data_IF_576553940361
#
_entry.id   IF_576553940361
#
_cell.length_a   1.000
_cell.length_b   1.000
_cell.length_c   1.000
_cell.angle_alpha   90.00
_cell.angle_beta   90.00
_cell.angle_gamma   90.00
#
_symmetry.space_group_name_H-M   'P 1'
#
loop_
_entity.id
_entity.type
_entity.pdbx_description
1 polymer ?
#
# COMPACT_ATOMS: atom_id res chain seq x y z
N UNK A 1 4.49 15.23 -11.39
CA UNK A 1 4.92 14.58 -10.62
C UNK A 1 3.85 13.55 -10.12
N UNK A 2 4.39 12.26 -10.31
CA UNK A 2 4.49 10.60 -10.43
C UNK A 2 3.72 10.76 -9.15
N UNK A 3 2.36 10.40 -8.62
CA UNK A 3 1.63 10.18 -7.43
C UNK A 3 2.43 9.03 -6.77
N UNK A 4 3.06 9.02 -5.73
CA UNK A 4 4.13 7.82 -4.71
C UNK A 4 3.30 7.25 -4.87
N UNK A 5 3.60 6.14 -5.87
CA UNK A 5 2.87 4.65 -6.09
C UNK A 5 3.30 3.89 -5.00
N UNK A 6 2.62 3.43 -4.15
CA UNK A 6 2.39 2.84 -3.18
C UNK A 6 2.73 1.11 -3.47
N UNK A 7 3.50 0.49 -3.14
CA UNK A 7 4.01 -0.91 -3.47
C UNK A 7 3.80 -2.31 -2.68
N UNK A 8 3.82 -3.45 -2.78
CA UNK A 8 4.09 -4.10 -1.70
C UNK A 8 5.10 -5.25 -1.58
N UNK A 9 5.60 -5.91 -1.20
CA UNK A 9 6.90 -7.17 -0.95
C UNK A 9 6.35 -8.31 -0.63
N UNK A 10 6.12 -9.26 -1.09
CA UNK A 10 5.19 -10.88 -0.33
C UNK A 10 6.47 -11.70 0.09
N UNK A 11 6.94 -12.12 1.06
CA UNK A 11 7.68 -12.54 1.69
C UNK A 11 7.31 -14.27 1.87
N UNK A 12 7.76 -14.85 2.53
CA UNK A 12 6.94 -16.70 2.77
C UNK A 12 6.19 -16.55 4.08
N UNK A 13 6.47 -15.37 4.63
CA UNK A 13 5.45 -15.35 5.68
C UNK A 13 4.40 -14.29 5.98
N UNK A 14 5.08 -13.26 5.16
CA UNK A 14 4.06 -11.82 5.37
C UNK A 14 4.02 -11.28 3.80
N UNK A 15 2.87 -10.06 3.98
CA UNK A 15 3.30 -8.98 2.62
C UNK A 15 3.32 -7.94 3.22
N UNK A 16 4.06 -6.89 3.18
CA UNK A 16 4.39 -6.20 3.35
C UNK A 16 4.74 -4.64 2.58
N UNK A 17 4.02 -3.70 3.06
CA UNK A 17 3.39 -2.56 1.72
C UNK A 17 3.85 -1.31 2.60
N UNK A 18 4.79 -0.40 1.36
CA UNK A 18 5.80 0.36 1.48
C UNK A 18 4.76 1.59 0.65
N UNK A 19 5.41 2.66 1.53
CA UNK A 19 5.14 4.10 0.50
C UNK A 19 6.14 4.22 -0.24
N UNK A 20 6.13 4.94 -1.50
CA UNK A 20 6.43 5.69 -2.51
C UNK A 20 7.91 6.09 -1.85
N UNK A 21 8.19 6.71 -0.31
CA UNK A 21 9.54 7.15 0.18
C UNK A 21 10.03 5.85 0.49
N UNK A 22 9.74 4.20 0.64
CA UNK A 22 10.34 2.82 1.02
C UNK A 22 10.27 2.95 2.51
N UNK A 23 9.44 3.64 2.97
CA UNK A 23 8.86 3.49 4.34
C UNK A 23 7.67 2.45 4.21
N UNK A 24 8.08 1.62 5.35
CA UNK A 24 7.11 0.29 5.78
C UNK A 24 5.47 1.32 6.31
N UNK A 25 4.55 1.08 5.90
CA UNK A 25 2.80 1.17 6.01
C UNK A 25 2.46 0.40 6.87
N UNK A 26 2.59 -1.05 5.96
CA UNK A 26 2.00 -2.52 7.12
C UNK A 26 1.98 -3.31 6.74
N UNK A 27 1.93 -4.06 7.64
CA UNK A 27 2.45 -5.62 7.15
C UNK A 27 0.94 -6.80 7.55
N UNK A 28 0.89 -7.58 6.30
CA UNK A 28 -0.73 -8.19 5.96
C UNK A 28 -0.06 -9.56 6.15
N UNK A 29 -0.63 -10.51 6.81
CA UNK A 29 -0.73 -11.67 6.39
C UNK A 29 -0.24 -12.54 4.85
N UNK A 30 -1.44 -12.07 4.23
CA UNK A 30 -1.76 -12.46 2.69
C UNK A 30 -1.39 -10.83 1.85
N UNK A 31 -1.51 -11.46 0.57
CA UNK A 31 -1.00 -10.35 -1.04
C UNK A 31 -2.77 -9.58 -0.80
N UNK A 32 -3.78 -10.31 -0.54
CA UNK A 32 -5.35 -9.90 -0.86
C UNK A 32 -4.98 -8.78 -0.04
N UNK A 33 -4.78 -8.81 1.17
CA UNK A 33 -4.69 -8.00 2.49
C UNK A 33 -4.41 -6.56 2.01
N UNK A 34 -2.65 -6.80 1.42
CA UNK A 34 -2.06 -5.83 1.02
C UNK A 34 -2.61 -5.07 0.03
N UNK A 35 -3.67 -5.50 -1.15
CA UNK A 35 -3.80 -5.09 -2.39
C UNK A 35 -5.06 -4.20 -1.94
N UNK A 36 -5.88 -4.98 -1.39
CA UNK A 36 -7.00 -4.01 -0.54
C UNK A 36 -6.63 -2.75 0.20
N UNK A 37 -5.36 -2.61 0.80
CA UNK A 37 -4.90 -1.83 1.52
C UNK A 37 -4.79 -0.44 0.72
N UNK A 38 -3.68 -1.04 -0.50
CA UNK A 38 -2.95 0.14 -1.45
C UNK A 38 -4.44 0.45 -1.95
N UNK A 39 -5.38 -0.11 -2.51
CA UNK A 39 -6.50 0.64 -3.17
C UNK A 39 -7.57 1.21 -2.25
N UNK A 40 -7.91 0.95 -1.13
CA UNK A 40 -8.53 1.51 0.13
C UNK A 40 -7.39 3.32 0.69
N UNK A 41 -5.88 3.08 0.10
CA UNK A 41 -5.36 4.39 0.06
C UNK A 41 -5.56 4.96 -1.14
N UNK A 42 -5.35 4.66 -2.40
CA UNK A 42 -5.48 5.18 -3.50
C UNK A 42 -7.26 5.82 -3.57
N UNK A 43 -8.09 4.95 -2.78
CA UNK A 43 -9.58 5.70 -2.63
C UNK A 43 -9.34 6.79 -1.65
N UNK A 44 -8.62 6.96 -0.45
CA UNK A 44 -8.94 7.76 0.33
C UNK A 44 -7.84 9.35 0.03
N UNK A 45 -7.10 9.15 -0.46
CA UNK A 45 -6.55 10.20 -0.99
C UNK A 45 -6.99 10.65 -1.90
N UNK A 46 -7.67 10.44 -3.31
CA UNK A 46 -9.09 10.76 -4.00
C UNK A 46 -9.78 11.99 -3.15
N UNK A 47 -10.20 11.20 -1.96
CA UNK A 47 -11.39 12.13 -1.22
C UNK A 47 -11.22 13.30 -0.25
N UNK A 48 -9.72 13.37 -0.42
CA UNK A 48 -8.51 14.24 0.59
C UNK A 48 -8.76 15.65 -0.32
N UNK A 49 -8.63 15.68 -1.69
CA UNK A 49 -8.44 16.85 -2.43
C UNK A 49 -10.04 17.53 -3.06
N UNK A 50 -11.09 16.86 -2.14
CA UNK A 50 -12.19 17.61 -2.72
C UNK A 50 -12.85 18.57 -2.09
#
# INVERSE_FOLDING_TARGET
MDAKKTYYITFQSETVVFDGNGNKLVSCPTEDEAKEYIEQLENMEAKKNE
#
